data_IF_301267708208
#
_entry.id   IF_301267708208
#
_cell.length_a   1.000
_cell.length_b   1.000
_cell.length_c   1.000
_cell.angle_alpha   90.00
_cell.angle_beta   90.00
_cell.angle_gamma   90.00
#
_symmetry.space_group_name_H-M   'P 1'
#
loop_
_entity.id
_entity.type
_entity.pdbx_description
1 polymer ?
#
# COMPACT_ATOMS: atom_id res chain seq x y z
N UNK A 1 13.40 13.48 -17.22
CA UNK A 1 12.62 12.35 -16.66
C UNK A 1 12.15 12.41 -15.50
N UNK A 2 10.44 11.95 -15.47
CA UNK A 2 10.11 12.55 -14.01
C UNK A 2 9.81 11.53 -13.15
N UNK A 3 9.77 11.60 -11.70
CA UNK A 3 9.54 10.67 -10.52
C UNK A 3 8.67 9.36 -11.00
N UNK A 4 7.80 9.07 -11.60
CA UNK A 4 6.95 8.11 -12.40
C UNK A 4 7.38 7.35 -12.80
N UNK A 5 8.29 8.18 -13.88
CA UNK A 5 9.24 7.29 -14.97
C UNK A 5 10.24 7.24 -14.60
N UNK A 6 10.98 7.46 -13.43
CA UNK A 6 12.41 6.91 -13.02
C UNK A 6 11.81 5.34 -12.25
N UNK A 7 10.87 5.57 -11.22
CA UNK A 7 10.41 4.43 -10.81
C UNK A 7 10.62 3.29 -11.34
N UNK A 8 9.40 3.19 -12.27
CA UNK A 8 8.96 2.20 -13.28
C UNK A 8 10.18 1.95 -14.08
N UNK A 9 11.18 2.54 -14.75
CA UNK A 9 12.77 2.30 -15.11
C UNK A 9 13.67 1.25 -14.37
N UNK A 10 13.69 1.85 -12.90
CA UNK A 10 14.89 1.39 -12.31
C UNK A 10 13.81 0.56 -11.05
N UNK A 11 12.75 0.21 -10.90
CA UNK A 11 12.10 -0.91 -9.80
C UNK A 11 12.67 -2.38 -9.51
N UNK A 12 13.97 -2.62 -10.39
CA UNK A 12 14.03 -3.77 -10.50
C UNK A 12 15.58 -3.48 -9.73
N UNK A 13 16.43 -2.55 -9.72
CA UNK A 13 17.77 -1.80 -9.28
C UNK A 13 17.86 -1.90 -7.48
N UNK A 14 18.83 -2.35 -7.50
CA UNK A 14 19.64 -1.88 -6.37
C UNK A 14 19.15 -0.40 -5.76
N UNK A 15 18.59 -0.73 -4.57
CA UNK A 15 18.14 0.88 -4.03
C UNK A 15 19.35 1.61 -3.73
N UNK A 16 20.33 1.10 -2.79
CA UNK A 16 21.76 1.57 -2.18
C UNK A 16 22.09 1.88 -3.56
N UNK A 17 22.23 1.74 -4.64
CA UNK A 17 23.16 2.00 -5.88
C UNK A 17 22.41 2.83 -6.51
N UNK A 18 20.87 3.51 -6.64
CA UNK A 18 20.55 4.14 -7.23
C UNK A 18 20.18 5.44 -6.14
N UNK A 19 20.37 5.57 -4.72
CA UNK A 19 20.65 6.21 -3.97
C UNK A 19 22.02 7.21 -4.01
N UNK A 20 23.31 6.42 -4.52
CA UNK A 20 24.06 7.44 -5.28
C UNK A 20 24.41 7.51 -6.12
N UNK A 21 23.10 7.60 -7.34
CA UNK A 21 23.21 8.54 -8.57
C UNK A 21 22.30 9.65 -8.50
N UNK A 22 21.74 9.97 -7.20
CA UNK A 22 20.32 10.92 -6.83
C UNK A 22 20.85 11.99 -7.93
N UNK A 23 21.76 12.78 -7.37
CA UNK A 23 22.70 14.12 -8.00
C UNK A 23 22.29 13.81 -9.72
N UNK A 24 22.80 12.59 -10.36
CA UNK A 24 22.07 13.09 -11.67
C UNK A 24 20.50 13.23 -12.43
N UNK A 25 19.51 12.93 -11.74
CA UNK A 25 18.20 13.21 -11.33
C UNK A 25 17.55 14.49 -10.96
N UNK A 26 18.14 16.12 -10.65
CA UNK A 26 17.32 16.72 -10.36
C UNK A 26 15.93 16.72 -10.14
N UNK A 27 15.28 16.91 -11.47
CA UNK A 27 14.06 16.69 -11.32
C UNK A 27 13.25 15.69 -10.64
N UNK A 28 13.69 14.25 -10.48
CA UNK A 28 13.27 13.51 -9.61
C UNK A 28 13.16 13.76 -8.14
N UNK A 29 12.09 13.62 -7.43
CA UNK A 29 11.96 13.27 -5.33
C UNK A 29 12.58 11.87 -5.74
N UNK A 30 13.35 11.96 -5.02
CA UNK A 30 14.47 10.59 -5.08
C UNK A 30 14.25 10.39 -3.74
N UNK A 31 13.27 10.81 -2.67
CA UNK A 31 12.70 10.42 -1.11
C UNK A 31 12.30 9.56 -1.76
N UNK A 32 11.63 9.79 -2.61
CA UNK A 32 9.51 9.33 -2.57
C UNK A 32 9.82 8.30 -3.70
N UNK A 33 10.75 8.08 -4.49
CA UNK A 33 10.82 7.23 -5.80
C UNK A 33 11.58 5.81 -5.08
N UNK A 34 12.68 6.30 -4.29
CA UNK A 34 13.82 4.95 -3.77
C UNK A 34 12.52 4.40 -2.44
N UNK A 35 11.84 5.14 -1.88
CA UNK A 35 10.78 4.46 -0.78
C UNK A 35 9.68 3.64 -1.86
N UNK A 36 9.14 3.80 -3.08
CA UNK A 36 8.37 3.35 -3.05
C UNK A 36 9.07 2.32 -4.78
N UNK A 37 10.46 1.95 -4.78
CA UNK A 37 10.74 1.18 -5.42
C UNK A 37 11.00 0.18 -4.61
N UNK A 38 11.72 0.52 -2.98
CA UNK A 38 11.67 -0.53 -1.77
C UNK A 38 10.79 -1.40 -1.48
N UNK A 39 9.14 -0.54 -1.92
CA UNK A 39 7.80 -1.28 -1.50
C UNK A 39 8.02 -2.35 -2.17
N UNK A 40 8.00 -1.58 -3.82
CA UNK A 40 7.56 -2.52 -4.96
C UNK A 40 8.38 -3.65 -5.19
N UNK A 41 9.64 -3.95 -4.31
CA UNK A 41 10.41 -5.22 -4.46
C UNK A 41 10.34 -5.40 -3.09
N UNK A 42 9.30 -5.52 -2.20
CA UNK A 42 9.45 -6.27 -1.23
C UNK A 42 7.91 -6.87 -1.27
N UNK A 43 6.46 -6.16 -2.06
CA UNK A 43 5.65 -6.20 -2.31
C UNK A 43 5.47 -7.63 -3.57
N UNK A 44 6.50 -7.55 -3.95
CA UNK A 44 7.26 -8.42 -5.11
C UNK A 44 6.57 -9.58 -4.69
N UNK A 45 7.38 -10.15 -3.26
CA UNK A 45 7.13 -11.20 -2.48
C UNK A 45 6.48 -11.43 -1.93
N UNK A 46 5.92 -10.49 -1.04
CA UNK A 46 4.79 -10.49 0.59
C UNK A 46 3.63 -10.38 -0.29
N UNK A 47 3.37 -9.11 -1.42
CA UNK A 47 1.90 -8.80 -1.65
C UNK A 47 1.89 -9.00 -3.55
N UNK A 48 2.07 -9.99 -4.07
CA UNK A 48 2.06 -10.46 -5.04
C UNK A 48 0.80 -9.44 -6.25
N UNK A 49 -0.17 -9.36 -5.60
CA UNK A 49 -1.28 -8.43 -6.13
C UNK A 49 -1.26 -7.34 -5.91
N UNK A 50 -0.31 -6.78 -4.95
CA UNK A 50 -0.36 -5.39 -5.35
C UNK A 50 0.70 -5.23 -5.93
N UNK A 51 1.73 -5.98 -6.17
CA UNK A 51 3.10 -5.31 -7.20
C UNK A 51 2.55 -5.35 -8.44
N UNK A 52 1.35 -6.19 -8.80
CA UNK A 52 1.02 -6.51 -10.20
C UNK A 52 -0.16 -4.82 -10.17
N UNK A 53 -0.30 -3.92 -9.36
CA UNK A 53 -0.72 -2.80 -9.58
C UNK A 53 -0.08 -1.25 -9.36
N UNK A 54 0.02 -1.21 -10.94
CA UNK A 54 1.01 0.07 -11.20
C UNK A 54 0.84 1.63 -10.03
N UNK A 55 -0.29 2.00 -10.08
CA UNK A 55 -1.38 3.22 -9.56
C UNK A 55 -0.80 3.07 -8.13
N UNK A 56 -0.72 1.89 -7.45
CA UNK A 56 -0.70 2.14 -5.69
C UNK A 56 0.53 2.68 -5.49
N UNK A 57 0.73 3.75 -3.82
CA UNK A 57 1.44 3.84 -3.57
C UNK A 57 2.12 2.97 -2.10
N UNK A 58 3.20 2.79 -1.93
CA UNK A 58 3.31 2.51 -0.87
C UNK A 58 3.82 2.99 0.24
N UNK A 59 3.36 2.70 1.48
CA UNK A 59 3.76 3.64 2.41
C UNK A 59 5.10 3.55 3.24
N UNK A 60 5.81 3.84 3.80
CA UNK A 60 7.58 4.17 4.55
C UNK A 60 7.78 2.63 4.70
N UNK A 61 8.72 2.26 4.35
CA UNK A 61 9.39 0.75 4.64
C UNK A 61 9.29 0.36 5.78
N UNK A 62 8.93 0.36 7.11
CA UNK A 62 8.90 0.26 8.33
C UNK A 62 7.62 -0.60 7.90
N UNK A 63 6.51 0.14 7.79
CA UNK A 63 5.15 -0.24 7.60
C UNK A 63 5.14 -1.03 6.69
N UNK A 64 6.08 -1.37 5.22
CA UNK A 64 5.80 -2.68 4.51
C UNK A 64 6.89 -4.00 5.06
N UNK A 65 7.58 -3.87 6.13
CA UNK A 65 8.06 -4.70 6.79
C UNK A 65 6.94 -5.57 7.47
N UNK A 66 5.74 -4.48 8.37
CA UNK A 66 5.34 -4.75 9.55
C UNK A 66 3.71 -5.09 9.33
N UNK A 67 3.48 -5.14 7.95
CA UNK A 67 2.26 -5.47 7.43
C UNK A 67 2.10 -6.91 7.20
N UNK A 68 0.68 -7.34 7.31
CA UNK A 68 0.64 -8.93 6.74
C UNK A 68 0.94 -9.25 5.04
N UNK A 69 1.53 -10.55 4.89
CA UNK A 69 1.94 -11.07 3.50
C UNK A 69 0.39 -11.37 3.42
N UNK A 70 0.52 -11.35 1.83
CA UNK A 70 -0.96 -11.37 0.75
C UNK A 70 -1.95 -12.96 1.22
N UNK A 71 -0.49 -13.64 1.47
CA UNK A 71 -1.21 -15.15 2.11
C UNK A 71 -2.19 -15.16 3.44
N UNK A 72 -1.17 -14.45 4.58
CA UNK A 72 -2.04 -14.14 5.54
C UNK A 72 -3.58 -13.64 5.70
N UNK A 73 -3.35 -12.55 5.02
CA UNK A 73 -4.15 -11.54 4.76
C UNK A 73 -5.70 -12.57 4.32
N UNK A 74 -5.14 -12.80 3.00
CA UNK A 74 -6.88 -14.52 2.64
C UNK A 74 -6.85 -15.42 3.39
N UNK A 75 -6.21 -15.86 4.29
CA UNK A 75 -6.17 -16.60 5.19
C UNK A 75 -7.39 -15.83 6.33
N UNK A 76 -6.87 -15.07 6.81
CA UNK A 76 -7.90 -14.06 7.46
C UNK A 76 -9.32 -13.90 7.09
N UNK A 77 -9.26 -13.71 5.49
CA UNK A 77 -10.31 -13.50 4.83
C UNK A 77 -11.04 -14.60 4.81
N UNK A 78 -10.48 -15.99 4.62
CA UNK A 78 -11.56 -16.94 4.45
C UNK A 78 -12.07 -17.28 5.60
N UNK A 79 -11.88 -17.10 7.29
CA UNK A 79 -12.25 -17.26 8.41
C UNK A 79 -13.50 -16.00 8.56
N UNK A 80 -13.88 -15.16 7.58
CA UNK A 80 -14.72 -14.48 8.12
C UNK A 80 -16.05 -14.96 6.97
N UNK A 81 -17.13 -14.69 7.74
CA UNK A 81 -18.54 -14.88 6.43
C UNK A 81 -18.77 -13.83 6.10
N UNK A 82 -19.18 -13.93 4.84
CA UNK A 82 -20.14 -12.42 4.38
C UNK A 82 -21.25 -11.86 5.28
N UNK A 83 -20.92 -10.24 4.86
CA UNK A 83 -21.79 -9.58 5.82
C UNK A 83 -21.72 -8.29 5.64
N UNK A 84 -22.95 -7.23 6.40
CA UNK A 84 -23.36 -6.40 5.55
C UNK A 84 -22.47 -5.06 5.87
N UNK A 85 -21.74 -5.05 7.26
CA UNK A 85 -20.67 -4.13 7.39
C UNK A 85 -19.59 -4.59 8.34
N UNK A 86 -18.15 -3.72 7.56
CA UNK A 86 -17.37 -4.10 8.99
C UNK A 86 -16.61 -2.63 9.22
N UNK A 87 -15.28 -2.61 10.51
CA UNK A 87 -15.12 -1.65 11.08
C UNK A 87 -13.55 -2.22 11.31
N UNK A 88 -12.36 -1.80 10.36
CA UNK A 88 -11.16 -2.30 11.08
C UNK A 88 -10.50 -0.68 12.15
N UNK A 89 -10.43 -0.96 12.73
CA UNK A 89 -9.97 0.07 13.91
C UNK A 89 -8.63 -0.01 14.05
N UNK A 90 -7.71 -0.25 13.51
CA UNK A 90 -6.39 -0.53 13.10
C UNK A 90 -5.37 -0.28 11.94
N UNK A 91 -6.52 0.06 10.91
CA UNK A 91 -5.90 0.43 9.60
C UNK A 91 -4.58 -0.09 9.24
N UNK A 92 -3.65 1.00 9.50
CA UNK A 92 -2.33 0.78 9.38
C UNK A 92 -2.23 0.90 7.64
N UNK A 93 -1.60 0.19 7.15
CA UNK A 93 -1.48 0.11 5.72
C UNK A 93 -2.19 -0.34 4.70
N UNK A 94 -3.61 -1.32 5.38
CA UNK A 94 -4.66 -1.28 4.81
C UNK A 94 -4.30 -3.07 4.30
N UNK A 95 -3.82 -3.74 4.28
CA UNK A 95 -3.46 -5.07 3.55
C UNK A 95 -4.47 -5.59 3.99
N UNK A 96 -4.50 -6.38 5.53
CA UNK A 96 -6.00 -7.20 6.04
C UNK A 96 -7.57 -6.76 5.29
N UNK A 97 -7.13 -5.23 5.46
CA UNK A 97 -8.35 -4.63 5.47
C UNK A 97 -8.94 -4.71 3.65
N UNK A 98 -8.07 -4.30 2.67
CA UNK A 98 -8.36 -4.95 1.29
C UNK A 98 -8.78 -6.00 0.94
N UNK A 99 -8.78 -7.16 1.21
CA UNK A 99 -8.99 -8.30 1.28
C UNK A 99 -10.38 -8.79 2.23
N UNK A 100 -10.09 -8.16 3.50
CA UNK A 100 -11.51 -8.71 4.00
C UNK A 100 -12.84 -7.92 3.64
N UNK A 101 -12.61 -6.29 3.75
CA UNK A 101 -13.82 -5.49 2.67
C UNK A 101 -14.44 -5.94 1.33
N UNK A 102 -13.64 -7.05 1.04
CA UNK A 102 -14.70 -7.64 -0.21
C UNK A 102 -15.65 -8.13 -0.52
N UNK A 103 -15.86 -9.01 1.08
CA UNK A 103 -16.96 -9.82 2.05
C UNK A 103 -18.13 -9.00 2.62
N UNK A 104 -17.49 -7.57 2.15
CA UNK A 104 -18.47 -7.16 3.43
C UNK A 104 -19.17 -5.76 1.75
N UNK A 105 -20.53 -5.50 2.48
CA UNK A 105 -21.61 -4.45 1.85
C UNK A 105 -20.69 -2.91 1.85
N UNK A 106 -20.44 -3.02 3.36
CA UNK A 106 -19.51 -1.68 3.47
C UNK A 106 -18.51 -1.95 4.55
N UNK A 107 -17.37 -0.80 4.30
CA UNK A 107 -16.56 -1.50 4.69
C UNK A 107 -15.91 0.10 5.60
N UNK A 108 -15.69 0.21 6.78
CA UNK A 108 -14.50 1.47 7.33
C UNK A 108 -13.12 0.78 7.87
N UNK A 109 -12.30 2.31 7.25
CA UNK A 109 -11.07 1.96 7.74
C UNK A 109 -10.43 2.90 8.74
N UNK A 110 -10.11 2.80 9.73
CA UNK A 110 -9.69 3.60 10.71
C UNK A 110 -8.16 3.73 10.92
N UNK A 111 -7.80 4.64 10.99
CA UNK A 111 -5.59 4.68 11.28
C UNK A 111 -6.20 6.16 11.72
N UNK A 112 -4.77 6.24 12.84
CA UNK A 112 -4.45 7.29 13.73
C UNK A 112 -3.44 8.25 12.48
N UNK A 113 -3.04 7.83 11.89
CA UNK A 113 -1.82 7.87 10.66
C UNK A 113 -2.49 9.00 9.84
N UNK A 114 -2.35 10.56 9.44
CA UNK A 114 -2.78 10.81 8.20
C UNK A 114 -2.46 10.77 7.03
N UNK A 115 -1.01 10.32 6.92
CA UNK A 115 -0.14 9.71 6.01
C UNK A 115 -0.76 8.94 5.13
N UNK A 116 -1.09 7.63 6.48
CA UNK A 116 -1.20 6.06 5.72
C UNK A 116 -2.70 5.77 5.53
N UNK A 117 -3.44 7.26 6.12
CA UNK A 117 -4.89 7.41 5.43
C UNK A 117 -4.71 7.60 4.00
N UNK A 118 -4.36 8.93 3.73
CA UNK A 118 -4.01 9.19 2.50
C UNK A 118 -3.69 8.63 1.26
N UNK A 119 -2.94 7.64 1.98
CA UNK A 119 -1.96 6.19 1.61
C UNK A 119 -3.33 5.76 1.10
N UNK A 120 -4.05 4.51 1.78
CA UNK A 120 -4.87 4.48 2.32
C UNK A 120 -6.39 4.49 1.11
N UNK A 121 -6.49 5.93 1.35
CA UNK A 121 -8.08 6.77 0.03
C UNK A 121 -7.63 6.24 -1.77
N UNK A 122 -6.38 6.58 -1.75
CA UNK A 122 -5.73 6.29 -3.10
C UNK A 122 -5.83 5.04 -3.61
N UNK A 123 -5.34 3.58 -2.36
CA UNK A 123 -5.16 2.66 -3.14
C UNK A 123 -6.32 1.86 -2.74
N UNK A 124 -7.05 2.20 -1.98
CA UNK A 124 -8.83 1.41 -1.76
C UNK A 124 -9.25 1.92 -3.32
N UNK A 125 -9.30 3.35 -3.64
CA UNK A 125 -9.49 3.63 -4.92
C UNK A 125 -9.27 2.96 -6.32
N UNK A 126 -8.10 2.75 -6.54
CA UNK A 126 -7.18 1.84 -7.06
C UNK A 126 -7.72 0.47 -7.00
N UNK A 127 -8.00 0.22 -5.74
CA UNK A 127 -8.88 -1.17 -6.03
C UNK A 127 -10.02 -1.69 -6.27
N UNK A 128 -10.53 -0.02 -6.65
CA UNK A 128 -12.08 -0.77 -6.73
C UNK A 128 -13.18 -0.98 -5.67
N UNK A 129 -12.46 -0.34 -4.16
CA UNK A 129 -13.52 -0.79 -3.30
C UNK A 129 -13.95 0.44 -2.86
N UNK A 130 -15.19 0.92 -3.71
CA UNK A 130 -15.64 2.27 -3.76
C UNK A 130 -16.73 2.50 -2.14
N UNK A 131 -17.11 1.08 -1.80
CA UNK A 131 -18.01 0.49 -0.31
C UNK A 131 -16.77 1.65 0.78
N UNK A 132 -15.40 1.51 0.34
CA UNK A 132 -14.95 1.37 2.17
C UNK A 132 -14.59 3.31 2.40
N UNK A 133 -14.83 3.40 3.80
CA UNK A 133 -14.79 4.87 4.31
C UNK A 133 -13.55 4.78 5.02
N UNK A 134 -12.44 6.12 4.74
CA UNK A 134 -11.67 5.85 5.30
C UNK A 134 -11.76 7.31 6.50
N UNK A 135 -11.80 7.04 7.46
CA UNK A 135 -11.64 7.49 8.86
C UNK A 135 -10.47 7.85 9.40
N UNK A 136 -9.41 8.86 9.57
CA UNK A 136 -8.84 9.44 10.26
C UNK A 136 -9.07 9.81 11.52
N UNK A 137 -8.26 9.04 12.71
CA UNK A 137 -8.88 9.41 14.06
C UNK A 137 -7.88 7.97 14.70
N UNK A 138 -8.53 8.39 15.97
CA UNK A 138 -8.60 7.05 17.33
C UNK A 138 -10.01 6.67 16.90
N UNK A 139 -9.03 4.71 16.77
CA UNK A 139 -10.01 3.98 17.15
C UNK A 139 -11.12 3.73 17.85
#
# INVERSE_FOLDING_TARGET
MNTKDFILLNRERDVRELALQGGRYPEVDMAFALNQIAGWQTARTKLPSWAECADIIYPPHLSMEQCSSEQTALYKSSLLEKGVSMTDLTGGFGVDFSFLARAFSSATYVERLADLCDIARRNFEVFGLHHADVVCGDG
#
